data_IF_674650911118
#
_entry.id   IF_674650911118
#
_cell.length_a   1.000
_cell.length_b   1.000
_cell.length_c   1.000
_cell.angle_alpha   90.00
_cell.angle_beta   90.00
_cell.angle_gamma   90.00
#
_symmetry.space_group_name_H-M   'P 1'
#
loop_
_entity.id
_entity.type
_entity.pdbx_description
1 polymer ?
#
# COMPACT_ATOMS: atom_id res chain seq x y z
N UNK A 1 8.40 -28.52 -31.80
CA UNK A 1 7.60 -27.80 -30.90
C UNK A 1 7.76 -27.29 -29.96
N UNK A 2 7.28 -25.34 -29.51
CA UNK A 2 7.62 -24.57 -28.91
C UNK A 2 6.79 -25.01 -27.69
N UNK A 3 7.66 -25.43 -25.97
CA UNK A 3 6.94 -25.78 -24.47
C UNK A 3 6.27 -23.94 -24.46
N UNK A 4 5.01 -23.89 -24.47
CA UNK A 4 4.17 -22.49 -24.35
C UNK A 4 4.63 -22.71 -22.70
N UNK A 5 5.19 -21.54 -22.26
CA UNK A 5 5.22 -21.25 -21.25
C UNK A 5 4.24 -20.77 -20.18
N UNK A 6 3.41 -22.04 -19.66
CA UNK A 6 2.61 -21.00 -18.73
C UNK A 6 3.06 -20.20 -17.62
N UNK A 7 2.66 -19.04 -18.17
CA UNK A 7 2.67 -17.89 -17.56
C UNK A 7 1.81 -18.00 -16.31
N UNK A 8 1.89 -18.78 -15.11
CA UNK A 8 1.24 -18.74 -14.05
C UNK A 8 1.01 -17.30 -13.50
N UNK A 9 -0.11 -16.54 -14.29
CA UNK A 9 0.08 -15.16 -13.16
C UNK A 9 -0.86 -15.70 -12.23
N UNK A 10 -0.23 -15.99 -10.81
CA UNK A 10 -0.99 -16.04 -9.50
C UNK A 10 -2.03 -14.84 -9.60
N UNK A 11 -3.02 -15.44 -9.99
CA UNK A 11 -4.10 -13.89 -9.10
C UNK A 11 -4.00 -13.50 -7.82
N UNK A 12 -2.77 -12.35 -7.67
CA UNK A 12 -2.97 -11.98 -6.55
C UNK A 12 -3.95 -11.44 -5.65
N UNK A 13 -3.88 -12.56 -4.65
CA UNK A 13 -5.03 -12.29 -3.51
C UNK A 13 -5.37 -10.61 -3.53
N UNK A 14 -7.25 -10.28 -3.79
CA UNK A 14 -7.39 -8.93 -3.45
C UNK A 14 -7.62 -8.75 -2.01
N UNK A 15 -6.80 -8.55 -1.23
CA UNK A 15 -6.51 -8.68 -0.05
C UNK A 15 -7.14 -7.32 0.46
N UNK A 16 -7.89 -7.23 1.35
CA UNK A 16 -8.37 -6.09 2.09
C UNK A 16 -7.29 -5.12 2.95
N UNK A 17 -7.60 -4.32 3.51
CA UNK A 17 -6.78 -3.13 4.40
C UNK A 17 -7.60 -4.01 5.78
N UNK A 18 -6.24 -3.92 6.47
CA UNK A 18 -6.48 -4.78 8.00
C UNK A 18 -7.31 -3.99 8.78
N UNK A 19 -8.64 -4.18 9.09
CA UNK A 19 -9.81 -3.35 9.88
C UNK A 19 -9.52 -2.74 11.37
N UNK A 20 -8.35 -3.84 12.05
CA UNK A 20 -7.73 -3.31 12.78
C UNK A 20 -7.23 -2.61 13.13
N UNK A 21 -6.33 -2.03 12.08
CA UNK A 21 -5.44 -0.95 12.22
C UNK A 21 -5.96 0.10 11.80
N UNK A 22 -6.52 1.39 12.05
CA UNK A 22 -6.94 2.56 11.88
C UNK A 22 -6.19 3.14 10.82
N UNK A 23 -6.44 4.19 9.50
CA UNK A 23 -5.76 5.07 8.74
C UNK A 23 -4.75 5.16 8.82
N UNK A 24 -4.71 6.55 9.98
CA UNK A 24 -3.47 6.95 10.60
C UNK A 24 -2.41 5.76 10.98
N UNK A 25 -2.48 4.96 11.55
CA UNK A 25 -1.31 4.15 12.19
C UNK A 25 -1.25 3.12 10.69
N UNK A 26 -1.78 3.04 9.90
CA UNK A 26 -1.65 2.52 8.59
C UNK A 26 -0.81 3.30 7.99
N UNK A 27 -0.97 4.68 7.27
CA UNK A 27 -0.02 5.68 6.94
C UNK A 27 1.39 5.69 7.91
N UNK A 28 1.56 5.37 9.03
CA UNK A 28 2.43 5.64 9.96
C UNK A 28 3.61 4.29 9.64
N UNK A 29 2.73 2.98 9.48
CA UNK A 29 3.70 1.44 8.94
C UNK A 29 4.11 2.47 7.49
N UNK A 30 3.56 2.88 6.52
CA UNK A 30 4.34 2.61 5.34
C UNK A 30 5.28 4.14 5.27
N UNK A 31 4.91 5.10 6.23
CA UNK A 31 6.12 6.09 6.82
C UNK A 31 7.35 5.79 7.21
N UNK A 32 7.32 4.57 8.18
CA UNK A 32 8.39 3.60 8.87
C UNK A 32 9.02 3.01 7.57
N UNK A 33 8.11 2.19 6.57
CA UNK A 33 9.00 1.77 5.66
C UNK A 33 9.59 2.82 4.56
N UNK A 34 9.31 3.80 4.30
CA UNK A 34 9.70 5.07 3.88
C UNK A 34 11.40 5.43 4.16
N UNK A 35 11.14 5.72 5.19
CA UNK A 35 12.36 6.16 6.42
C UNK A 35 13.28 5.33 6.70
N UNK A 36 12.85 4.00 6.91
CA UNK A 36 14.13 3.13 6.18
C UNK A 36 14.75 2.84 5.13
N UNK A 37 14.09 2.83 4.33
CA UNK A 37 14.25 2.75 2.40
C UNK A 37 15.08 3.91 2.76
N UNK A 38 14.66 4.85 2.74
CA UNK A 38 15.78 6.11 2.71
C UNK A 38 17.02 6.82 3.51
N UNK A 39 17.13 5.33 4.47
CA UNK A 39 18.28 4.89 5.51
C UNK A 39 19.36 3.78 4.59
N UNK A 40 19.51 3.29 3.38
CA UNK A 40 19.51 2.51 2.70
C UNK A 40 19.37 0.80 3.05
N UNK A 41 17.88 0.54 4.34
CA UNK A 41 17.70 -0.24 4.68
C UNK A 41 17.10 -1.48 4.02
N UNK A 42 17.89 -2.63 3.53
CA UNK A 42 17.02 -3.60 2.90
C UNK A 42 16.28 -4.67 3.66
N UNK A 43 15.51 -5.67 2.88
CA UNK A 43 14.93 -6.09 3.74
C UNK A 43 14.05 -6.10 4.89
N UNK A 44 13.39 -5.29 4.81
CA UNK A 44 12.96 -4.77 6.10
C UNK A 44 11.55 -5.52 6.45
N UNK A 45 11.37 -6.05 8.27
CA UNK A 45 10.53 -6.50 8.31
C UNK A 45 9.73 -5.72 9.27
N UNK A 46 8.32 -6.25 9.71
CA UNK A 46 7.30 -5.91 10.41
C UNK A 46 7.93 -5.59 11.90
N UNK A 47 9.03 -6.44 12.32
CA UNK A 47 9.26 -6.34 13.52
C UNK A 47 10.17 -4.84 13.78
N UNK A 48 11.07 -4.58 12.54
CA UNK A 48 11.48 -3.44 12.59
C UNK A 48 10.43 -2.13 12.75
N UNK A 49 9.48 -2.25 11.86
CA UNK A 49 8.41 -1.49 11.73
C UNK A 49 7.64 -1.28 12.63
N UNK A 50 7.43 -1.83 13.37
CA UNK A 50 6.16 -1.85 14.81
C UNK A 50 6.85 -0.57 15.22
N UNK A 51 7.58 -0.66 15.83
CA UNK A 51 8.42 0.46 17.10
C UNK A 51 8.42 1.73 16.37
N UNK A 52 8.87 2.55 15.20
CA UNK A 52 8.86 2.89 14.48
C UNK A 52 7.15 3.36 14.00
N UNK A 53 6.29 2.93 14.12
CA UNK A 53 4.83 3.06 14.39
C UNK A 53 4.22 2.95 14.85
N UNK A 54 4.69 3.16 16.24
CA UNK A 54 4.65 3.28 17.55
C UNK A 54 2.95 2.60 17.25
N UNK A 55 3.41 1.07 16.92
CA UNK A 55 2.25 -0.10 16.92
C UNK A 55 2.81 -1.28 18.03
N UNK A 56 2.25 -1.72 19.15
CA UNK A 56 2.37 -2.65 20.20
C UNK A 56 2.80 -4.15 19.52
N UNK A 57 1.38 -4.42 18.86
CA UNK A 57 1.32 -5.76 18.03
C UNK A 57 2.05 -5.96 16.54
N UNK A 58 2.87 -6.85 16.57
CA UNK A 58 3.94 -7.09 15.96
C UNK A 58 2.92 -8.05 14.75
N UNK A 59 1.92 -8.64 15.37
CA UNK A 59 0.98 -9.29 14.57
C UNK A 59 -0.20 -8.34 13.53
N UNK A 60 -0.32 -7.03 13.60
CA UNK A 60 -1.41 -5.90 13.31
C UNK A 60 0.11 -5.70 12.57
N UNK A 61 0.61 -5.26 12.22
CA UNK A 61 2.03 -4.56 11.35
C UNK A 61 1.68 -5.77 10.28
N UNK A 62 2.06 -7.15 10.65
CA UNK A 62 2.13 -8.22 9.54
C UNK A 62 0.87 -7.85 8.93
N UNK A 63 -0.21 -8.10 9.55
CA UNK A 63 -1.45 -8.42 8.48
C UNK A 63 -1.70 -7.27 7.86
N UNK A 64 -1.05 -6.09 7.24
CA UNK A 64 -1.39 -4.90 6.53
C UNK A 64 -0.51 -5.01 5.68
N UNK A 65 0.84 -5.81 5.48
CA UNK A 65 1.46 -5.84 4.78
C UNK A 65 1.05 -6.50 3.27
N UNK A 66 0.26 -7.52 3.69
CA UNK A 66 -0.50 -8.55 2.20
C UNK A 66 -1.26 -6.62 1.11
N UNK A 67 -2.16 -6.30 2.00
CA UNK A 67 -2.77 -5.05 1.14
C UNK A 67 -2.33 -4.55 0.34
N UNK A 68 -0.73 -3.91 1.40
CA UNK A 68 0.31 -3.10 0.61
C UNK A 68 0.73 -3.43 -0.69
N UNK A 69 1.19 -4.60 -0.25
CA UNK A 69 1.90 -5.76 -1.89
C UNK A 69 0.84 -5.61 -2.90
N UNK A 70 -0.09 -5.98 -2.30
CA UNK A 70 -0.91 -6.14 -3.59
C UNK A 70 -1.97 -4.89 -4.44
N UNK A 71 -1.59 -3.63 -4.00
CA UNK A 71 -1.33 -2.24 -4.28
C UNK A 71 -0.51 -1.41 -4.78
N UNK A 72 1.03 -2.35 -4.66
CA UNK A 72 1.79 -1.91 -5.11
C UNK A 72 2.73 -0.55 -4.36
N UNK A 73 1.85 -0.60 -2.73
CA UNK A 73 3.19 0.75 -1.92
C UNK A 73 4.12 0.10 -1.53
N UNK A 74 3.97 -1.45 -0.79
CA UNK A 74 5.08 -1.97 -0.63
C UNK A 74 5.80 -2.81 -1.78
N UNK A 75 7.13 -3.62 -1.96
CA UNK A 75 7.67 -4.68 -2.76
C UNK A 75 8.05 -5.58 -1.53
N UNK A 76 7.94 -6.93 -2.39
CA UNK A 76 8.51 -7.95 -1.68
C UNK A 76 10.19 -8.01 -2.30
N UNK A 77 10.57 -8.21 -0.96
CA UNK A 77 11.97 -8.77 -1.19
C UNK A 77 12.58 -9.93 -0.84
N UNK A 78 13.96 -11.02 -1.13
CA UNK A 78 14.22 -11.76 -0.60
C UNK A 78 14.07 -12.10 0.45
N UNK A 79 14.52 -11.21 1.53
CA UNK A 79 14.09 -11.03 3.33
C UNK A 79 13.02 -9.50 3.42
N UNK A 80 12.19 -9.98 3.38
CA UNK A 80 11.10 -8.70 4.17
C UNK A 80 10.62 -8.40 3.04
N UNK A 81 10.56 -6.74 3.28
CA UNK A 81 9.72 -5.96 2.32
C UNK A 81 10.63 -4.32 2.14
N UNK A 82 10.15 -3.86 1.09
CA UNK A 82 10.89 -2.25 1.10
C UNK A 82 9.41 -1.26 0.63
N UNK A 83 9.72 -0.37 0.61
CA UNK A 83 9.08 0.74 0.37
C UNK A 83 9.17 1.09 -1.09
N UNK A 84 7.82 0.96 -2.01
CA UNK A 84 8.21 1.12 -3.38
C UNK A 84 8.24 2.32 -3.17
N UNK A 85 8.59 3.31 -4.80
CA UNK A 85 9.14 4.86 -4.83
C UNK A 85 7.98 5.21 -4.85
N UNK A 86 6.89 5.15 -5.14
CA UNK A 86 5.66 6.23 -5.15
C UNK A 86 5.32 6.29 -3.87
N UNK A 87 6.01 5.49 -2.17
CA UNK A 87 5.25 5.45 -1.06
C UNK A 87 6.45 6.45 -0.12
N UNK A 88 8.09 6.12 -1.14
CA UNK A 88 9.16 7.22 -0.57
C UNK A 88 8.66 8.57 -1.20
N UNK A 89 8.27 8.82 -2.68
CA UNK A 89 8.05 10.58 -2.90
C UNK A 89 7.01 10.86 -2.20
N UNK A 90 5.70 10.08 -2.00
CA UNK A 90 4.68 10.50 -1.05
C UNK A 90 4.90 11.11 0.14
N UNK A 91 6.10 10.32 0.91
CA UNK A 91 6.13 10.80 2.44
C UNK A 91 7.35 11.95 2.17
N UNK A 92 8.24 11.82 1.09
CA UNK A 92 9.30 13.08 1.04
C UNK A 92 8.15 14.45 0.68
N UNK A 93 7.35 14.21 -0.07
CA UNK A 93 6.21 15.72 -0.34
C UNK A 93 6.02 16.34 0.59
N UNK A 94 5.28 15.35 1.40
CA UNK A 94 4.46 15.50 3.08
C UNK A 94 5.72 16.09 4.07
N UNK A 95 6.92 15.76 4.26
CA UNK A 95 8.04 16.53 4.87
C UNK A 95 8.63 17.39 4.44
N UNK A 96 8.49 17.99 2.98
CA UNK A 96 9.08 19.21 2.60
C UNK A 96 7.26 20.37 2.27
N UNK A 97 6.10 19.59 2.95
CA UNK A 97 5.19 20.64 3.07
C UNK A 97 4.29 20.57 1.71
N UNK A 98 4.45 19.84 0.93
CA UNK A 98 4.08 19.57 -0.87
C UNK A 98 2.79 18.67 -0.39
N UNK A 99 2.16 19.01 0.43
CA UNK A 99 0.76 18.49 0.64
C UNK A 99 -0.43 18.16 -0.31
N UNK A 100 -0.62 18.70 -1.64
CA UNK A 100 -1.49 18.39 -2.25
C UNK A 100 -0.70 17.99 -3.46
N UNK A 101 0.76 18.08 -4.05
CA UNK A 101 1.21 16.86 -4.66
C UNK A 101 1.47 15.52 -4.15
N UNK A 102 1.73 15.70 -2.86
CA UNK A 102 1.60 13.98 -1.95
C UNK A 102 1.00 13.20 -2.12
N UNK A 103 -0.55 14.13 -1.99
CA UNK A 103 -2.00 13.50 -2.10
C UNK A 103 -2.42 13.60 -3.54
N UNK A 104 -1.69 14.10 -4.44
CA UNK A 104 -2.01 14.26 -6.35
C UNK A 104 -1.75 13.03 -6.18
N UNK A 105 0.22 12.78 -6.15
CA UNK A 105 0.63 11.41 -6.21
C UNK A 105 -0.03 9.99 -6.11
N UNK A 106 -0.52 10.13 -4.47
CA UNK A 106 -1.13 8.98 -4.38
C UNK A 106 -2.55 8.27 -4.57
N UNK A 107 -3.42 9.47 -4.86
CA UNK A 107 -4.93 9.17 -5.39
C UNK A 107 -4.74 8.57 -6.62
N UNK A 108 -3.00 9.23 -7.67
CA UNK A 108 -3.30 8.46 -9.06
C UNK A 108 -2.73 7.52 -8.77
N UNK A 109 -1.75 7.23 -8.03
CA UNK A 109 -1.28 5.58 -8.21
C UNK A 109 -2.93 4.57 -7.39
N UNK A 110 -3.08 4.59 -6.35
CA UNK A 110 -4.45 4.39 -5.96
C UNK A 110 -5.08 4.20 -7.12
N UNK A 111 -5.95 4.98 -7.76
CA UNK A 111 -6.98 4.97 -8.55
C UNK A 111 -6.71 3.54 -9.97
N UNK A 112 -5.77 3.29 -9.84
CA UNK A 112 -4.93 2.45 -10.42
C UNK A 112 -5.05 1.21 -10.29
N UNK A 113 -5.19 1.16 -9.42
CA UNK A 113 -5.08 -0.41 -8.62
C UNK A 113 -6.72 -1.10 -8.24
N UNK A 114 -6.28 -2.23 -8.63
CA UNK A 114 -7.29 -3.07 -8.19
C UNK A 114 -8.78 -2.49 -7.08
N UNK A 115 -7.82 -2.56 -5.87
CA UNK A 115 -8.90 -1.57 -5.40
C UNK A 115 -9.40 -0.25 -5.24
N UNK A 116 -8.38 0.52 -5.43
CA UNK A 116 -9.41 1.70 -6.42
C UNK A 116 -10.30 1.66 -6.90
N UNK A 117 -9.97 1.04 -8.54
CA UNK A 117 -10.94 0.84 -9.41
C UNK A 117 -12.43 -0.40 -8.89
N UNK A 118 -11.95 -0.88 -7.78
CA UNK A 118 -13.30 -1.52 -7.43
C UNK A 118 -14.01 -0.86 -6.43
N UNK A 119 -13.28 0.36 -5.62
CA UNK A 119 -13.66 1.62 -4.66
C UNK A 119 -14.46 2.62 -5.77
N UNK A 120 -13.94 3.36 -6.87
CA UNK A 120 -14.63 3.64 -7.73
C UNK A 120 -15.92 3.52 -8.83
N UNK A 121 -15.74 2.15 -8.87
CA UNK A 121 -16.56 1.47 -9.85
C UNK A 121 -18.07 1.69 -8.65
N UNK A 122 -17.68 1.40 -7.10
CA UNK A 122 -18.87 0.78 -6.28
C UNK A 122 -19.44 2.05 -5.91
N UNK A 123 -18.89 3.77 -5.91
CA UNK A 123 -19.01 4.73 -5.89
C UNK A 123 -20.10 5.05 -7.23
N UNK A 124 -20.15 5.09 -8.22
CA UNK A 124 -20.56 5.02 -9.24
C UNK A 124 -21.85 4.62 -9.66
N UNK A 125 -21.90 3.20 -9.04
CA UNK A 125 -23.46 3.01 -9.14
C UNK A 125 -24.15 3.34 -8.09
N UNK A 126 -23.60 3.78 -7.00
CA UNK A 126 -24.35 4.28 -5.51
C UNK A 126 -24.90 5.63 -6.08
N UNK A 127 -23.98 6.28 -6.91
CA UNK A 127 -24.50 7.77 -7.81
C UNK A 127 -25.66 6.88 -8.20
N UNK A 128 -25.73 6.43 -9.42
CA UNK A 128 -26.75 6.34 -10.45
C UNK A 128 -27.90 5.76 -9.34
N UNK A 129 -28.08 5.21 -8.29
CA UNK A 129 -28.72 4.09 -7.92
C UNK A 129 -29.67 5.36 -6.85
N UNK A 130 -29.11 6.20 -6.57
CA UNK A 130 -29.95 7.62 -6.27
C UNK A 130 -30.83 8.95 -6.96
N UNK A 131 -30.72 8.47 -8.60
CA UNK A 131 -31.05 9.83 -9.38
C UNK A 131 -32.69 8.95 -9.88
N UNK A 132 -33.00 8.24 -9.18
CA UNK A 132 -34.47 7.43 -9.58
C UNK A 132 -35.29 6.87 -8.32
N UNK A 133 -35.17 7.78 -7.12
CA UNK A 133 -35.82 7.37 -6.25
C UNK A 133 -36.72 9.05 -5.81
#
# INVERSE_FOLDING_TARGET
MRAVARQNAEEKEKVLPFHVVKIEKQLYILKAFAELREKGKVGVTYKDVAPLAGIRSKTNVSACLKFWCSIGLLEKENRGYRASDVTVEFFRKLTWGDKDGAWSLMRRHLARTWFGESVISAFKVRASMSEDD
#
